data_IF_475138450025
#
_entry.id   IF_475138450025
#
_cell.length_a   1.000
_cell.length_b   1.000
_cell.length_c   1.000
_cell.angle_alpha   90.00
_cell.angle_beta   90.00
_cell.angle_gamma   90.00
#
_symmetry.space_group_name_H-M   'P 1'
#
loop_
_entity.id
_entity.type
_entity.pdbx_description
1 polymer ?
#
# COMPACT_ATOMS: atom_id res chain seq x y z
N UNK A 1 -20.67 -2.94 1.83
CA UNK A 1 -19.01 -3.53 1.41
C UNK A 1 -19.18 -5.09 1.99
N UNK A 2 -18.47 -5.72 0.80
CA UNK A 2 -18.48 -7.09 0.99
C UNK A 2 -17.75 -7.47 2.19
N UNK A 3 -18.54 -8.46 3.08
CA UNK A 3 -17.81 -9.26 4.50
C UNK A 3 -16.09 -9.42 4.55
N UNK A 4 -15.05 -8.91 4.98
CA UNK A 4 -13.45 -9.32 4.79
C UNK A 4 -13.58 -11.05 4.54
N UNK A 5 -13.13 -11.64 3.67
CA UNK A 5 -13.21 -13.21 3.76
C UNK A 5 -11.25 -13.33 3.63
N UNK A 6 -10.94 -13.77 5.10
CA UNK A 6 -9.61 -14.14 5.66
C UNK A 6 -9.08 -15.30 4.27
N UNK A 7 -9.88 -16.60 4.13
CA UNK A 7 -9.54 -17.29 2.77
C UNK A 7 -9.35 -16.78 1.24
N UNK A 8 -8.20 -17.22 0.66
CA UNK A 8 -7.75 -16.51 -0.78
C UNK A 8 -8.44 -17.87 -1.62
N UNK A 9 -9.11 -17.37 -2.98
CA UNK A 9 -9.00 -18.33 -3.65
C UNK A 9 -8.25 -18.55 -4.68
N UNK A 10 -7.05 -19.96 -4.66
CA UNK A 10 -6.23 -20.27 -5.64
C UNK A 10 -6.48 -19.92 -6.88
N UNK A 11 -5.59 -19.26 -7.42
CA UNK A 11 -5.20 -18.95 -9.05
C UNK A 11 -5.61 -20.50 -9.79
N UNK A 12 -4.35 -20.67 -9.43
CA UNK A 12 -3.74 -22.37 -9.34
C UNK A 12 -2.69 -22.13 -10.86
N UNK A 13 -2.49 -20.94 -11.56
CA UNK A 13 -1.99 -20.31 -12.87
C UNK A 13 -0.39 -20.46 -12.37
N UNK A 14 0.08 -20.76 -13.04
CA UNK A 14 1.70 -21.12 -13.18
C UNK A 14 2.20 -20.95 -14.96
N UNK A 15 2.92 -20.09 -14.89
CA UNK A 15 3.73 -19.33 -16.06
C UNK A 15 5.31 -19.51 -15.98
N UNK A 16 5.90 -20.36 -17.05
CA UNK A 16 7.91 -20.14 -16.75
C UNK A 16 8.26 -19.53 -18.17
N UNK A 17 9.05 -18.51 -17.60
CA UNK A 17 9.64 -17.57 -18.93
C UNK A 17 11.13 -17.64 -18.98
N UNK A 18 11.74 -17.73 -19.96
CA UNK A 18 13.13 -17.90 -20.67
C UNK A 18 13.43 -16.38 -20.05
N UNK A 19 14.67 -15.96 -19.84
CA UNK A 19 15.20 -15.22 -18.98
C UNK A 19 16.66 -14.65 -19.64
N UNK A 20 17.11 -15.56 -20.42
CA UNK A 20 18.84 -16.13 -21.30
C UNK A 20 19.92 -16.93 -20.43
N UNK A 21 20.71 -17.32 -21.17
CA UNK A 21 21.77 -18.32 -20.21
C UNK A 21 20.83 -19.82 -19.88
N UNK A 22 19.49 -20.28 -20.54
CA UNK A 22 18.90 -21.15 -19.95
C UNK A 22 18.42 -20.73 -18.43
N UNK A 23 18.16 -19.76 -18.08
CA UNK A 23 17.83 -19.55 -16.77
C UNK A 23 16.16 -19.27 -17.04
N UNK A 24 15.34 -19.25 -16.15
CA UNK A 24 13.97 -19.54 -16.29
C UNK A 24 13.39 -18.30 -14.66
N UNK A 25 12.62 -18.15 -15.31
CA UNK A 25 11.40 -17.48 -13.83
C UNK A 25 10.66 -18.18 -13.92
N UNK A 26 9.77 -18.67 -13.08
CA UNK A 26 8.66 -19.65 -12.89
C UNK A 26 7.94 -18.75 -11.87
N UNK A 27 6.72 -17.99 -12.49
CA UNK A 27 5.32 -17.46 -11.36
C UNK A 27 4.66 -18.41 -11.39
N UNK A 28 4.35 -18.45 -10.08
CA UNK A 28 2.73 -18.54 -9.13
C UNK A 28 1.84 -17.70 -9.21
N UNK A 29 0.89 -17.57 -9.41
CA UNK A 29 0.01 -16.36 -9.54
C UNK A 29 -1.23 -16.02 -8.42
N UNK A 30 -1.41 -15.19 -8.22
CA UNK A 30 -2.52 -15.00 -7.11
C UNK A 30 -3.53 -14.46 -6.91
N UNK A 31 -4.21 -14.15 -6.31
CA UNK A 31 -5.68 -13.02 -6.82
C UNK A 31 -4.82 -11.25 -5.77
N UNK A 32 -5.33 -10.92 -6.80
CA UNK A 32 -4.91 -9.43 -5.96
C UNK A 32 -5.92 -8.36 -5.87
N UNK A 33 -7.08 -9.67 -6.27
CA UNK A 33 -8.48 -8.27 -5.50
C UNK A 33 -8.99 -8.08 -4.15
N UNK A 34 -9.26 -7.17 -4.12
CA UNK A 34 -10.32 -7.08 -3.38
C UNK A 34 -8.75 -6.84 -1.60
N UNK A 35 -9.13 -7.20 -0.44
CA UNK A 35 -8.35 -7.29 0.62
C UNK A 35 -7.14 -8.29 0.81
N UNK A 36 -7.02 -9.00 -0.14
CA UNK A 36 -5.89 -9.82 -0.33
C UNK A 36 -4.59 -9.32 -0.43
N UNK A 37 -4.71 -8.24 -1.62
CA UNK A 37 -3.31 -7.46 -1.87
C UNK A 37 -3.19 -6.53 -1.17
N UNK A 38 -3.96 -5.73 0.03
CA UNK A 38 -4.10 -5.27 0.90
C UNK A 38 -3.29 -5.64 2.72
N UNK A 39 -3.62 -6.76 2.40
CA UNK A 39 -3.10 -7.75 3.92
C UNK A 39 -2.19 -8.01 3.42
N UNK A 40 -1.51 -8.45 2.00
CA UNK A 40 -0.31 -8.75 1.71
C UNK A 40 0.45 -7.67 1.99
N UNK A 41 0.51 -6.47 1.61
CA UNK A 41 1.19 -4.96 1.53
C UNK A 41 1.53 -4.88 2.69
N UNK A 42 0.40 -4.92 3.13
CA UNK A 42 0.49 -4.55 5.19
C UNK A 42 1.50 -5.53 5.95
N UNK A 43 1.89 -6.56 5.54
CA UNK A 43 2.26 -8.12 6.25
C UNK A 43 3.48 -7.65 5.44
N UNK A 44 3.76 -7.36 4.66
CA UNK A 44 5.33 -7.13 3.79
C UNK A 44 6.17 -5.75 4.71
N UNK A 45 5.43 -4.70 4.15
CA UNK A 45 5.61 -3.52 4.78
C UNK A 45 5.71 -2.72 6.10
N UNK A 46 4.58 -3.14 6.60
CA UNK A 46 4.24 -2.89 8.12
C UNK A 46 5.21 -3.86 9.43
N UNK A 47 4.74 -5.13 8.83
CA UNK A 47 4.98 -6.30 9.64
C UNK A 47 6.79 -6.74 9.69
N UNK A 48 6.89 -7.20 8.47
CA UNK A 48 8.07 -7.87 7.47
C UNK A 48 8.80 -6.80 7.01
N UNK A 49 8.98 -5.58 7.07
CA UNK A 49 9.51 -4.95 6.52
C UNK A 49 11.02 -4.94 6.47
N UNK A 50 11.64 -5.62 7.44
CA UNK A 50 13.70 -6.17 7.69
C UNK A 50 13.70 -7.09 6.94
N UNK A 51 12.95 -8.10 6.45
CA UNK A 51 12.96 -8.94 5.82
C UNK A 51 12.97 -8.74 3.87
N UNK A 52 12.36 -7.53 3.53
CA UNK A 52 11.73 -7.46 2.11
C UNK A 52 12.94 -6.21 1.62
N UNK A 53 13.26 -6.47 0.62
CA UNK A 53 13.77 -5.07 -0.63
C UNK A 53 12.31 -5.09 -1.72
N UNK A 54 12.37 -4.04 -1.83
CA UNK A 54 12.03 -3.04 -3.10
C UNK A 54 12.64 -2.95 -4.31
N UNK A 55 11.94 -3.70 -5.80
CA UNK A 55 12.74 -2.79 -7.14
C UNK A 55 11.75 -2.36 -7.98
N UNK A 56 12.38 -1.75 -8.71
CA UNK A 56 11.56 -1.28 -9.82
C UNK A 56 12.64 -1.43 -10.86
N UNK A 57 12.38 -1.76 -11.84
CA UNK A 57 12.80 -1.93 -13.34
C UNK A 57 12.39 -1.95 -14.94
N UNK A 58 13.10 -1.03 -15.34
CA UNK A 58 12.51 -0.18 -16.50
C UNK A 58 14.13 -0.37 -17.34
N UNK A 59 13.32 -0.57 -18.34
CA UNK A 59 14.79 -1.22 -19.91
C UNK A 59 15.37 -0.24 -19.79
N UNK A 60 17.08 -0.61 -19.31
CA UNK A 60 17.79 0.24 -18.94
C UNK A 60 18.42 0.59 -17.47
N UNK A 61 17.27 0.01 -16.80
CA UNK A 61 17.68 0.99 -15.54
C UNK A 61 17.15 0.17 -14.06
N UNK A 62 17.80 -0.07 -13.14
CA UNK A 62 17.36 -0.70 -11.70
C UNK A 62 17.65 0.30 -10.57
N UNK A 63 16.42 0.29 -9.92
CA UNK A 63 16.19 0.92 -8.27
C UNK A 63 16.19 0.02 -7.69
N UNK A 64 17.22 -0.53 -6.73
CA UNK A 64 16.71 -1.60 -5.69
C UNK A 64 16.38 -0.50 -4.32
N UNK A 65 15.71 -0.55 -3.09
CA UNK A 65 15.72 0.35 -2.23
C UNK A 65 15.57 -1.05 -0.98
N UNK A 66 16.30 -0.92 0.14
CA UNK A 66 16.06 -1.84 1.66
C UNK A 66 15.16 -1.09 2.85
N UNK A 67 14.98 -1.42 3.59
CA UNK A 67 14.33 -0.49 4.81
C UNK A 67 15.86 -0.93 6.24
N UNK A 68 16.12 0.35 6.47
CA UNK A 68 17.35 0.45 7.59
C UNK A 68 16.44 0.55 9.10
N UNK A 69 15.52 0.60 8.69
CA UNK A 69 14.33 0.93 9.96
C UNK A 69 12.89 0.73 9.81
N UNK A 70 12.12 0.76 10.40
CA UNK A 70 11.08 0.77 10.26
C UNK A 70 9.91 1.37 9.85
N UNK A 71 9.32 1.63 8.59
CA UNK A 71 8.70 2.87 7.71
C UNK A 71 8.04 3.77 8.78
N UNK A 72 7.60 4.99 8.63
CA UNK A 72 6.90 6.06 9.47
C UNK A 72 5.81 6.07 9.32
N UNK A 73 5.08 5.46 7.84
CA UNK A 73 4.00 5.43 7.52
C UNK A 73 4.03 3.94 6.69
N UNK A 74 2.69 3.57 6.90
CA UNK A 74 2.23 2.47 5.92
C UNK A 74 0.41 2.57 5.75
N UNK A 75 0.34 3.56 4.48
CA UNK A 75 -1.19 3.88 4.97
C UNK A 75 -1.75 4.04 3.36
N UNK A 76 -3.02 3.61 3.30
CA UNK A 76 -3.52 3.35 1.90
C UNK A 76 -4.53 4.58 1.82
N UNK A 77 -3.95 6.01 0.43
CA UNK A 77 -5.01 7.20 0.35
C UNK A 77 -5.31 7.08 -1.37
N UNK A 78 -6.23 7.71 -1.21
CA UNK A 78 -6.59 7.61 -2.78
C UNK A 78 -6.23 6.42 -3.73
N UNK A 79 -6.61 5.33 -3.50
CA UNK A 79 -6.57 3.96 -4.19
C UNK A 79 -4.53 3.65 -3.75
N UNK A 80 -3.78 4.48 -3.57
CA UNK A 80 -2.55 4.51 -3.18
C UNK A 80 -1.69 3.95 -2.28
N UNK A 81 -1.75 2.63 -1.99
CA UNK A 81 -0.56 1.97 -0.32
C UNK A 81 0.63 3.13 -0.97
N UNK A 82 1.02 3.85 0.20
CA UNK A 82 1.95 4.70 0.65
C UNK A 82 2.66 4.00 1.91
N UNK A 83 3.90 4.07 1.24
CA UNK A 83 4.94 3.46 2.55
C UNK A 83 5.84 4.84 2.93
N UNK A 84 6.44 5.46 3.52
CA UNK A 84 7.03 6.19 4.05
C UNK A 84 8.30 5.58 4.96
N UNK A 85 9.74 5.96 4.42
CA UNK A 85 10.36 5.65 5.40
C UNK A 85 11.39 6.82 5.41
N UNK A 86 12.43 7.08 6.42
CA UNK A 86 12.98 8.43 6.90
C UNK A 86 13.95 8.99 4.65
N UNK A 87 14.47 8.31 4.27
CA UNK A 87 15.20 8.75 3.19
C UNK A 87 14.42 8.35 2.17
N UNK A 88 13.77 7.80 1.87
CA UNK A 88 12.39 7.55 0.56
C UNK A 88 10.91 7.15 1.47
N UNK A 89 10.51 7.15 -0.18
CA UNK A 89 9.05 6.79 -0.01
C UNK A 89 8.84 6.18 -1.40
N UNK A 90 7.41 5.48 -1.11
CA UNK A 90 7.08 5.10 -2.93
C UNK A 90 5.69 4.62 -2.42
N UNK A 91 4.87 4.67 -3.66
CA UNK A 91 3.35 4.72 -3.90
C UNK A 91 3.30 3.56 -4.86
N UNK A 92 2.08 2.40 -4.33
CA UNK A 92 2.07 1.47 -5.14
C UNK A 92 0.18 1.69 -5.18
N UNK A 93 -0.57 1.54 -6.55
CA UNK A 93 -1.94 1.84 -6.89
C UNK A 93 -2.53 0.22 -6.49
N UNK A 94 -3.16 0.08 -5.54
CA UNK A 94 -3.89 -1.02 -5.35
C UNK A 94 -5.54 -1.18 -4.89
N UNK A 95 -5.58 0.13 -5.21
CA UNK A 95 -7.45 0.66 -5.75
C UNK A 95 -7.46 1.96 -5.87
N UNK A 96 -8.54 1.76 -6.61
CA UNK A 96 -9.06 2.76 -7.86
C UNK A 96 -8.83 4.24 -7.22
N UNK A 97 -8.00 4.83 -7.75
CA UNK A 97 -7.61 6.45 -7.61
C UNK A 97 -8.61 7.14 -8.37
N UNK A 98 -9.01 7.87 -7.19
CA UNK A 98 -10.46 9.04 -8.25
C UNK A 98 -9.41 10.34 -8.85
N UNK A 99 -8.71 11.01 -7.76
CA UNK A 99 -7.88 11.97 -8.41
C UNK A 99 -8.52 13.12 -7.34
N UNK A 100 -8.25 13.32 -6.09
CA UNK A 100 -9.52 13.90 -5.68
C UNK A 100 -10.23 14.51 -5.62
N UNK A 101 -11.16 15.60 -4.93
CA UNK A 101 -12.51 15.85 -4.74
C UNK A 101 -13.38 15.78 -5.93
N UNK A 102 -12.95 15.81 -6.85
CA UNK A 102 -13.47 16.34 -8.44
C UNK A 102 -13.61 14.68 -9.18
N UNK A 103 -13.08 13.74 -8.75
CA UNK A 103 -13.04 12.55 -8.78
C UNK A 103 -12.11 13.16 -10.29
N UNK A 104 -11.04 13.74 -11.02
CA UNK A 104 -10.45 13.84 -12.18
C UNK A 104 -9.81 12.62 -13.00
N UNK A 105 -9.54 11.82 -12.09
CA UNK A 105 -8.74 10.58 -12.82
C UNK A 105 -10.06 10.08 -13.70
N UNK A 106 -9.64 9.79 -14.91
CA UNK A 106 -10.50 9.11 -16.34
C UNK A 106 -10.21 7.23 -15.57
N UNK A 107 -11.85 6.61 -15.89
CA UNK A 107 -11.91 5.27 -15.53
C UNK A 107 -10.59 4.42 -16.56
N UNK A 108 -9.95 4.77 -17.76
CA UNK A 108 -9.50 4.25 -18.25
C UNK A 108 -7.95 4.38 -17.62
N UNK A 109 -7.53 5.70 -16.55
CA UNK A 109 -6.28 6.09 -16.02
C UNK A 109 -6.76 5.17 -14.73
N UNK A 110 -7.56 5.16 -13.96
CA UNK A 110 -7.66 4.08 -13.16
C UNK A 110 -7.13 3.14 -12.85
N UNK A 111 -8.02 2.32 -14.44
CA UNK A 111 -7.92 0.94 -15.22
C UNK A 111 -6.26 0.60 -15.20
N UNK A 112 -5.47 1.65 -16.12
CA UNK A 112 -4.40 1.58 -15.99
C UNK A 112 -2.81 1.72 -14.96
N UNK A 113 -3.43 2.27 -14.11
CA UNK A 113 -2.90 2.30 -12.87
C UNK A 113 -2.61 1.06 -11.72
N UNK A 114 -3.92 0.48 -11.53
CA UNK A 114 -4.05 -0.64 -10.64
C UNK A 114 -3.22 -1.73 -10.88
N UNK A 115 -3.02 -2.59 -9.82
CA UNK A 115 -2.15 -3.50 -9.94
C UNK A 115 -3.20 -4.73 -10.28
N UNK A 116 -3.08 -5.02 -11.32
CA UNK A 116 -4.21 -6.56 -11.89
C UNK A 116 -3.78 -7.80 -11.79
N UNK A 117 -2.54 -7.89 -11.62
CA UNK A 117 -2.01 -9.23 -11.37
C UNK A 117 -0.43 -9.04 -10.55
N UNK A 118 -0.60 -10.35 -9.95
CA UNK A 118 0.56 -10.39 -8.87
C UNK A 118 1.22 -11.94 -8.98
N UNK A 119 2.18 -12.32 -9.01
CA UNK A 119 3.05 -13.83 -8.69
C UNK A 119 4.16 -13.78 -7.86
N UNK A 120 4.15 -14.38 -7.26
CA UNK A 120 5.46 -15.55 -6.07
C UNK A 120 6.26 -15.76 -7.41
N UNK A 121 7.48 -15.17 -7.77
CA UNK A 121 8.61 -15.90 -8.73
C UNK A 121 9.33 -16.66 -7.90
N UNK A 122 10.17 -17.60 -8.61
CA UNK A 122 11.28 -18.40 -8.81
C UNK A 122 12.33 -18.01 -9.37
N UNK A 123 13.38 -17.81 -9.64
CA UNK A 123 14.09 -17.34 -10.80
C UNK A 123 15.01 -19.15 -10.49
N UNK A 124 14.78 -19.66 -11.68
CA UNK A 124 15.97 -21.41 -11.46
C UNK A 124 16.87 -21.20 -12.64
N UNK A 125 17.61 -21.30 -12.44
CA UNK A 125 19.27 -21.21 -13.14
C UNK A 125 19.34 -22.88 -14.45
N UNK A 126 20.28 -22.80 -14.87
CA UNK A 126 20.07 -23.93 -16.06
C UNK A 126 20.24 -25.11 -15.76
N UNK A 127 20.55 -25.51 -14.40
CA UNK A 127 20.45 -26.92 -13.66
C UNK A 127 19.36 -27.52 -13.32
N UNK A 128 17.63 -26.24 -13.07
CA UNK A 128 17.04 -26.65 -12.38
C UNK A 128 16.76 -26.18 -10.85
N UNK A 129 17.86 -25.49 -10.41
CA UNK A 129 17.80 -24.96 -9.15
C UNK A 129 17.13 -23.79 -8.86
N UNK A 130 16.59 -23.60 -7.99
CA UNK A 130 15.77 -21.92 -7.42
C UNK A 130 17.26 -21.14 -6.88
N UNK A 131 17.61 -19.90 -7.57
CA UNK A 131 18.77 -19.10 -6.91
C UNK A 131 18.64 -17.62 -5.90
N UNK A 132 16.91 -17.47 -6.72
CA UNK A 132 16.19 -16.00 -6.11
C UNK A 132 14.29 -15.99 -5.87
N UNK A 133 13.98 -15.71 -4.88
CA UNK A 133 12.43 -15.33 -4.68
C UNK A 133 12.02 -14.58 -4.73
N UNK A 134 10.59 -14.02 -4.74
CA UNK A 134 10.05 -12.84 -4.93
C UNK A 134 8.76 -12.73 -4.76
N UNK A 135 8.16 -11.36 -5.58
CA UNK A 135 6.97 -11.37 -5.64
C UNK A 135 6.82 -10.33 -6.38
N UNK A 136 6.54 -10.57 -7.78
CA UNK A 136 6.19 -9.26 -8.90
C UNK A 136 4.61 -9.27 -8.94
N UNK A 137 4.70 -7.78 -9.53
CA UNK A 137 3.52 -6.94 -9.52
C UNK A 137 3.26 -6.52 -10.90
N UNK A 138 1.97 -6.66 -11.35
CA UNK A 138 2.05 -5.94 -12.86
C UNK A 138 0.50 -5.15 -12.60
N UNK A 139 0.81 -3.64 -13.48
CA UNK A 139 -0.44 -2.85 -13.32
C UNK A 139 -1.68 -3.63 -14.28
N UNK A 140 -2.99 -2.30 -14.79
CA UNK A 140 -3.63 -2.90 -15.17
C UNK A 140 -3.53 -3.05 -17.07
N UNK A 141 -2.29 -2.27 -17.42
CA UNK A 141 -1.88 -2.28 -18.69
C UNK A 141 -0.70 -3.64 -19.11
N UNK A 142 -0.89 -4.33 -17.60
CA UNK A 142 0.21 -5.87 -18.21
C UNK A 142 1.75 -4.86 -17.99
N UNK A 143 2.02 -4.42 -17.08
CA UNK A 143 3.59 -3.29 -17.66
C UNK A 143 3.83 -3.85 -15.87
N UNK A 144 5.24 -4.54 -15.73
CA UNK A 144 5.95 -4.43 -14.27
C UNK A 144 5.99 -3.28 -13.64
N UNK A 145 5.20 -3.33 -12.47
CA UNK A 145 4.77 -2.34 -11.25
C UNK A 145 6.00 -2.35 -10.62
N UNK A 146 6.35 -3.17 -9.78
CA UNK A 146 6.75 -2.96 -8.72
C UNK A 146 7.46 -5.18 -7.97
N UNK A 147 8.86 -5.06 -8.30
CA UNK A 147 9.46 -6.22 -7.71
C UNK A 147 9.86 -6.55 -5.78
N UNK A 148 9.24 -7.46 -5.43
CA UNK A 148 9.50 -7.90 -3.80
C UNK A 148 10.46 -8.91 -3.61
N UNK A 149 11.73 -8.64 -3.09
CA UNK A 149 12.74 -9.09 -2.60
C UNK A 149 12.01 -9.57 -1.77
N UNK A 150 12.64 -11.39 -1.67
CA UNK A 150 12.20 -11.88 -0.54
C UNK A 150 13.55 -12.49 0.21
N UNK A 151 14.01 -13.22 1.14
CA UNK A 151 14.84 -13.52 1.60
C UNK A 151 15.14 -14.40 0.76
N UNK A 152 16.43 -14.36 0.63
CA UNK A 152 17.72 -15.18 -0.22
C UNK A 152 18.40 -16.22 0.58
N UNK A 153 18.67 -17.64 0.42
CA UNK A 153 19.44 -18.65 0.90
C UNK A 153 20.92 -18.32 0.57
N UNK A 154 21.04 -17.70 -0.94
CA UNK A 154 22.72 -17.89 -1.03
C UNK A 154 22.98 -16.93 -0.82
N UNK A 155 22.36 -15.59 0.16
CA UNK A 155 22.79 -14.12 -0.03
C UNK A 155 22.77 -13.91 1.48
N UNK A 156 23.61 -13.40 1.56
CA UNK A 156 24.03 -12.32 3.28
C UNK A 156 24.98 -10.87 2.50
N UNK A 157 24.08 -10.04 3.07
CA UNK A 157 24.25 -8.36 2.94
C UNK A 157 24.08 -8.75 1.75
N UNK A 158 25.03 -7.83 0.91
CA UNK A 158 25.45 -7.74 -0.66
C UNK A 158 25.98 -9.06 -1.13
N UNK A 159 26.35 -10.10 -0.63
CA UNK A 159 27.37 -10.95 -1.13
C UNK A 159 26.59 -12.22 -1.26
N UNK A 160 27.11 -12.90 -2.07
CA UNK A 160 26.85 -14.64 -2.56
C UNK A 160 27.90 -15.29 -1.43
N UNK A 161 27.18 -16.18 -1.03
CA UNK A 161 27.61 -17.02 -0.06
C UNK A 161 28.49 -17.80 -1.10
N UNK A 162 29.22 -18.78 -0.77
CA UNK A 162 30.22 -19.93 -1.39
C UNK A 162 29.21 -21.04 -1.75
N UNK A 163 29.37 -21.94 -2.54
CA UNK A 163 28.77 -23.27 -2.56
C UNK A 163 28.55 -23.68 -2.02
N UNK A 164 27.28 -24.37 -1.67
CA UNK A 164 26.67 -25.12 -0.53
C UNK A 164 26.51 -24.90 0.68
N UNK A 165 26.89 -23.71 1.25
CA UNK A 165 26.51 -22.71 2.28
C UNK A 165 25.12 -21.95 2.07
N UNK A 166 24.41 -22.27 1.12
CA UNK A 166 22.88 -21.91 1.54
C UNK A 166 22.51 -21.81 2.61
N UNK A 167 21.96 -21.01 3.23
CA UNK A 167 20.58 -20.98 4.40
C UNK A 167 19.18 -21.13 4.68
N UNK A 168 18.67 -21.80 4.05
CA UNK A 168 17.40 -22.62 3.69
C UNK A 168 16.25 -22.08 4.80
N UNK A 169 16.35 -21.62 6.02
CA UNK A 169 16.17 -21.24 6.99
C UNK A 169 15.44 -19.93 6.74
N UNK A 170 16.04 -19.61 5.96
CA UNK A 170 15.62 -17.73 4.89
C UNK A 170 14.21 -18.37 4.35
N UNK A 171 13.85 -19.62 3.69
CA UNK A 171 12.85 -19.47 2.83
C UNK A 171 11.72 -19.62 3.79
N UNK A 172 11.16 -19.43 4.72
CA UNK A 172 10.53 -19.79 5.76
C UNK A 172 8.86 -18.64 5.76
N UNK A 173 9.79 -17.66 5.28
CA UNK A 173 9.08 -16.62 5.17
C UNK A 173 7.78 -16.67 4.08
N UNK A 174 8.83 -17.23 2.63
CA UNK A 174 8.34 -17.28 1.36
C UNK A 174 7.49 -18.44 1.74
N UNK A 175 7.26 -19.49 2.23
CA UNK A 175 6.65 -20.82 2.38
C UNK A 175 5.66 -20.15 2.81
N UNK A 176 5.56 -19.52 3.83
CA UNK A 176 4.31 -18.93 4.73
C UNK A 176 3.34 -18.14 3.84
N UNK A 177 3.60 -16.76 3.21
CA UNK A 177 3.40 -16.26 2.44
C UNK A 177 2.77 -16.64 1.20
N UNK A 178 3.22 -18.01 0.65
CA UNK A 178 2.60 -18.89 -0.36
C UNK A 178 1.91 -19.64 -0.32
N UNK A 179 1.90 -20.18 1.42
CA UNK A 179 0.37 -21.07 1.82
C UNK A 179 -0.47 -20.19 1.93
N UNK A 180 -0.23 -18.65 2.46
CA UNK A 180 -1.93 -18.30 2.87
C UNK A 180 -2.21 -17.46 1.39
N UNK A 181 -1.21 -16.81 0.65
CA UNK A 181 -1.46 -15.91 -0.70
C UNK A 181 -1.96 -17.20 -2.00
N UNK A 182 -1.15 -17.91 -1.93
CA UNK A 182 -0.76 -18.50 -3.39
C UNK A 182 -2.14 -19.51 -3.08
N UNK A 183 -1.40 -20.88 -2.20
CA UNK A 183 -2.24 -21.86 -2.03
C UNK A 183 -3.76 -21.96 -1.38
N UNK A 184 -3.92 -20.57 -0.52
CA UNK A 184 -4.93 -21.05 0.59
C UNK A 184 -4.81 -22.19 1.63
N UNK A 185 -3.93 -22.44 1.84
CA UNK A 185 -3.89 -23.35 2.98
C UNK A 185 -3.90 -23.23 4.22
N UNK A 186 -3.88 -21.53 4.05
CA UNK A 186 -4.05 -21.07 5.90
C UNK A 186 -4.37 -19.80 5.73
N UNK A 187 -5.46 -19.14 6.54
CA UNK A 187 -6.56 -17.70 6.14
C UNK A 187 -5.12 -16.72 6.67
N UNK A 188 -5.29 -15.76 5.73
CA UNK A 188 -5.12 -14.69 5.87
C UNK A 188 -4.80 -14.59 7.23
N UNK A 189 -3.99 -13.85 7.83
CA UNK A 189 -3.93 -13.36 9.54
C UNK A 189 -4.73 -12.04 10.17
N UNK A 190 -5.78 -11.64 9.64
CA UNK A 190 -6.50 -10.39 9.84
C UNK A 190 -7.71 -10.90 10.18
N UNK A 191 -8.43 -10.07 10.49
CA UNK A 191 -10.26 -10.24 10.77
C UNK A 191 -11.04 -9.40 10.26
N UNK A 192 -10.26 -8.12 9.78
CA UNK A 192 -10.57 -6.86 8.98
C UNK A 192 -9.49 -6.68 7.84
N UNK A 193 -9.64 -5.70 7.04
CA UNK A 193 -8.54 -4.76 5.79
C UNK A 193 -7.81 -4.35 7.15
N UNK A 194 -6.20 -4.49 7.62
CA UNK A 194 -5.40 -3.62 8.12
C UNK A 194 -5.62 -2.47 7.59
N UNK A 195 -5.61 -2.18 6.02
CA UNK A 195 -5.10 -0.50 5.39
C UNK A 195 -6.59 0.26 5.42
N UNK A 196 -7.54 -0.72 5.46
CA UNK A 196 -8.85 0.72 5.22
C UNK A 196 -9.63 0.54 6.45
N UNK A 197 -8.80 1.13 7.54
CA UNK A 197 -9.39 2.03 8.52
C UNK A 197 -10.66 2.88 8.19
N UNK A 198 -11.15 3.43 8.74
CA UNK A 198 -12.09 5.10 8.94
C UNK A 198 -10.96 6.09 9.02
N UNK A 199 -10.63 7.19 8.35
CA UNK A 199 -9.92 8.07 8.65
C UNK A 199 -10.35 9.27 8.36
N UNK A 200 -9.76 10.50 8.71
CA UNK A 200 -10.01 12.00 8.51
C UNK A 200 -8.39 12.37 8.38
N UNK A 201 -8.41 12.92 7.27
CA UNK A 201 -6.71 13.47 6.72
C UNK A 201 -7.13 15.27 6.69
N UNK A 202 -5.76 15.64 7.56
CA UNK A 202 -5.73 17.34 7.37
C UNK A 202 -4.52 17.13 6.28
N UNK A 203 -5.15 18.24 5.32
CA UNK A 203 -3.77 18.18 4.09
C UNK A 203 -2.63 19.07 5.02
N UNK A 204 -1.29 18.81 4.95
CA UNK A 204 -0.62 19.14 5.33
C UNK A 204 0.80 20.00 5.04
N UNK A 205 0.58 19.61 3.33
CA UNK A 205 1.94 20.25 2.60
C UNK A 205 1.83 20.97 1.58
N UNK A 206 2.45 21.87 0.62
CA UNK A 206 2.00 22.96 -0.44
C UNK A 206 2.29 23.99 0.16
N UNK A 207 0.86 24.74 0.22
CA UNK A 207 0.39 26.09 0.27
C UNK A 207 0.11 25.96 2.30
N UNK A 208 -0.12 24.89 2.90
CA UNK A 208 -0.51 24.61 4.18
C UNK A 208 0.51 24.52 4.63
N UNK A 209 1.82 24.27 4.43
CA UNK A 209 2.80 23.75 5.36
C UNK A 209 3.42 24.74 5.43
N UNK A 210 3.68 26.24 4.76
CA UNK A 210 4.19 27.57 5.40
C UNK A 210 3.61 28.25 6.61
N UNK A 211 1.93 27.95 6.34
CA UNK A 211 1.36 28.84 7.32
C UNK A 211 1.21 27.82 8.44
N UNK A 212 1.25 26.73 8.76
CA UNK A 212 1.17 25.85 9.87
C UNK A 212 0.00 26.04 10.36
N UNK A 213 -0.80 26.85 9.69
CA UNK A 213 -2.96 26.51 9.88
C UNK A 213 -3.47 25.35 9.83
N UNK A 214 -2.42 24.41 9.21
CA UNK A 214 -3.19 22.99 9.32
C UNK A 214 -3.63 22.26 10.68
N UNK A 215 -1.83 22.76 11.52
CA UNK A 215 -1.89 22.34 13.37
C UNK A 215 -2.71 22.21 13.91
N UNK A 216 -3.32 23.53 14.43
CA UNK A 216 -4.65 24.50 14.86
C UNK A 216 -5.88 23.24 14.64
N UNK A 217 -5.83 22.71 13.44
CA UNK A 217 -7.21 21.78 12.80
C UNK A 217 -6.80 20.52 13.05
N UNK A 218 -6.10 20.19 13.03
CA UNK A 218 -5.74 18.38 13.49
C UNK A 218 -5.50 18.16 14.62
N UNK A 219 -4.93 19.20 15.51
CA UNK A 219 -5.12 18.95 16.85
C UNK A 219 -6.64 19.03 17.61
N UNK A 220 -7.72 19.89 16.57
CA UNK A 220 -9.11 20.21 16.66
C UNK A 220 -9.48 19.08 16.45
N UNK A 221 -9.23 18.10 15.51
CA UNK A 221 -9.83 17.00 14.80
C UNK A 221 -9.63 15.84 15.84
N UNK A 222 -8.86 15.90 16.09
CA UNK A 222 -7.85 14.94 17.18
C UNK A 222 -8.91 14.79 18.31
N UNK A 223 -8.81 16.22 18.99
CA UNK A 223 -9.13 16.02 20.53
C UNK A 223 -11.03 16.11 20.58
N UNK A 224 -11.46 16.24 19.31
CA UNK A 224 -13.19 16.00 19.16
C UNK A 224 -13.49 14.43 18.77
N UNK A 225 -12.12 13.74 17.92
CA UNK A 225 -12.37 12.47 17.79
C UNK A 225 -12.42 11.92 19.07
N UNK A 226 -11.63 11.86 20.14
CA UNK A 226 -11.23 11.25 20.97
C UNK A 226 -12.67 11.90 21.97
N UNK A 227 -12.80 13.19 21.80
CA UNK A 227 -13.96 13.32 22.93
C UNK A 227 -15.42 12.53 22.56
N UNK A 228 -15.48 12.42 21.27
CA UNK A 228 -16.69 11.50 20.92
C UNK A 228 -16.09 10.15 20.81
N UNK A 229 -15.37 9.56 21.19
CA UNK A 229 -14.90 7.92 21.23
C UNK A 229 -15.02 7.65 19.57
N UNK A 230 -14.83 8.00 18.73
CA UNK A 230 -14.74 7.38 17.95
C UNK A 230 -13.78 6.59 17.08
N UNK A 231 -13.72 5.34 16.84
CA UNK A 231 -13.07 4.36 15.79
C UNK A 231 -12.58 4.99 14.61
N UNK A 232 -12.18 5.62 14.64
CA UNK A 232 -11.61 6.39 13.47
C UNK A 232 -10.41 7.52 13.67
N UNK A 233 -9.01 6.91 12.38
CA UNK A 233 -7.77 7.28 12.52
C UNK A 233 -7.32 9.21 12.58
N UNK A 234 -7.08 10.01 13.32
CA UNK A 234 -6.89 11.15 12.67
C UNK A 234 -5.41 11.50 12.51
N UNK A 235 -5.59 11.61 10.67
CA UNK A 235 -3.77 11.83 10.15
C UNK A 235 -3.50 13.08 9.48
N UNK A 236 -2.33 13.19 9.47
CA UNK A 236 -1.83 14.23 8.40
C UNK A 236 -1.27 13.16 7.01
N UNK A 237 -2.05 13.76 5.76
CA UNK A 237 -1.94 13.52 4.31
C UNK A 237 -0.51 15.02 3.76
N UNK A 238 0.06 14.46 2.49
CA UNK A 238 0.95 15.12 1.71
C UNK A 238 -0.18 16.36 1.11
N UNK A 239 0.62 16.58 -0.22
CA UNK A 239 -0.19 18.33 -0.90
C UNK A 239 -1.80 17.11 -1.68
N UNK A 240 -2.81 17.85 -1.26
CA UNK A 240 -3.76 16.97 -1.53
C UNK A 240 -4.59 17.79 -3.29
N UNK A 241 -3.06 18.33 -3.63
CA UNK A 241 -3.43 18.94 -5.24
C UNK A 241 -4.75 20.40 -4.92
N UNK A 242 -5.55 20.34 -4.17
CA UNK A 242 -6.63 21.66 -4.37
C UNK A 242 -6.38 22.56 -3.59
N UNK A 243 -5.30 22.97 -4.12
CA UNK A 243 -4.40 24.28 -2.84
C UNK A 243 -5.11 25.72 -2.90
N UNK A 244 -6.35 25.79 -3.45
CA UNK A 244 -6.75 26.92 -3.23
C UNK A 244 -7.41 27.33 -1.74
N UNK A 245 -8.12 26.55 -1.00
CA UNK A 245 -8.90 26.69 -0.25
C UNK A 245 -8.83 25.63 1.36
N UNK A 246 -7.08 25.90 1.54
CA UNK A 246 -6.99 25.21 2.82
C UNK A 246 -7.22 25.95 4.00
N UNK A 247 -6.89 25.03 4.83
CA UNK A 247 -6.92 23.98 5.19
C UNK A 247 -7.61 23.32 4.90
N UNK A 248 -7.37 21.94 3.97
CA UNK A 248 -8.14 20.93 3.43
C UNK A 248 -8.30 19.35 4.50
N UNK A 249 -9.81 18.96 4.50
CA UNK A 249 -9.73 17.71 5.36
C UNK A 249 -10.47 16.93 4.44
N UNK A 250 -10.03 15.63 4.58
CA UNK A 250 -10.93 14.71 3.95
C UNK A 250 -11.51 13.14 4.47
N UNK A 251 -12.48 13.34 4.66
CA UNK A 251 -13.40 12.22 5.34
C UNK A 251 -12.87 10.37 4.53
N UNK A 252 -12.57 9.89 5.17
CA UNK A 252 -12.47 8.17 3.69
C UNK A 252 -13.76 7.65 3.65
N UNK A 253 -15.09 7.89 4.87
CA UNK A 253 -15.68 6.68 4.97
C UNK A 253 -16.96 6.72 3.77
N UNK A 254 -17.19 7.71 3.68
CA UNK A 254 -18.21 8.68 2.66
C UNK A 254 -17.63 9.71 1.73
N UNK A 255 -15.91 9.95 1.39
CA UNK A 255 -15.03 10.29 0.73
C UNK A 255 -15.44 11.68 0.65
N UNK A 256 -15.67 12.37 1.86
CA UNK A 256 -16.06 14.08 2.13
C UNK A 256 -15.10 14.37 1.44
N UNK A 257 -14.51 15.56 1.07
CA UNK A 257 -13.99 17.00 1.52
C UNK A 257 -14.78 18.53 1.86
N UNK A 258 -13.74 18.28 2.55
CA UNK A 258 -13.71 19.88 3.15
C UNK A 258 -12.84 20.80 3.11
N UNK A 259 -12.76 21.94 2.82
CA UNK A 259 -12.07 23.22 2.53
C UNK A 259 -12.18 24.50 3.54
N UNK A 260 -11.14 25.13 3.50
CA UNK A 260 -11.06 26.30 4.88
C UNK A 260 -11.09 26.36 5.87
N UNK A 261 -10.92 24.72 6.42
CA UNK A 261 -11.18 24.28 7.60
C UNK A 261 -10.34 24.85 8.67
N UNK A 262 -10.95 25.63 9.83
CA UNK A 262 -10.52 26.41 11.10
C UNK A 262 -10.93 24.90 11.91
N UNK A 263 -10.20 25.29 13.53
CA UNK A 263 -10.58 24.12 14.67
C UNK A 263 -12.08 24.40 15.00
N UNK A 264 -12.95 25.45 14.65
CA UNK A 264 -14.36 25.38 14.96
C UNK A 264 -15.16 24.71 14.44
N UNK A 265 -14.72 24.60 12.72
CA UNK A 265 -15.26 23.81 12.03
C UNK A 265 -14.60 22.41 12.18
N UNK A 266 -13.53 22.04 12.24
CA UNK A 266 -12.92 20.54 12.59
C UNK A 266 -13.74 20.08 13.58
N UNK A 267 -14.14 20.94 14.93
CA UNK A 267 -14.80 20.24 15.65
C UNK A 267 -16.75 19.86 15.27
N UNK A 268 -17.04 21.10 14.50
CA UNK A 268 -18.28 20.43 13.85
C UNK A 268 -18.46 19.29 12.60
N UNK A 269 -17.09 19.33 11.96
CA UNK A 269 -17.48 18.18 11.26
C UNK A 269 -17.45 17.21 12.01
N UNK A 270 -16.33 16.63 13.24
CA UNK A 270 -16.71 15.81 14.22
C UNK A 270 -18.48 15.30 14.71
N UNK A 271 -19.13 16.72 15.09
CA UNK A 271 -20.16 16.42 15.93
C UNK A 271 -21.20 16.19 14.87
N UNK A 272 -21.13 17.07 13.84
CA UNK A 272 -22.55 16.97 12.69
C UNK A 272 -22.22 16.05 11.94
N UNK A 273 -21.15 15.83 11.15
CA UNK A 273 -20.92 14.76 9.85
C UNK A 273 -20.42 13.43 11.02
N UNK A 274 -19.38 13.55 11.76
CA UNK A 274 -19.21 11.95 12.15
C UNK A 274 -20.06 11.32 13.04
N UNK A 275 -20.66 11.85 14.20
CA UNK A 275 -21.32 11.73 14.94
C UNK A 275 -22.80 11.53 14.83
N UNK A 276 -23.43 12.77 14.06
CA UNK A 276 -25.18 12.70 13.82
C UNK A 276 -25.32 12.52 12.62
N UNK A 277 -24.10 11.94 11.14
CA UNK A 277 -24.43 12.14 9.73
C UNK A 277 -24.68 13.04 9.14
N UNK A 278 -24.69 14.64 9.91
CA UNK A 278 -24.60 15.52 8.64
C UNK A 278 -23.50 16.46 8.60
N UNK A 279 -23.78 16.34 7.32
CA UNK A 279 -22.37 17.00 6.37
C UNK A 279 -22.37 18.61 6.32
N UNK A 280 -21.43 18.97 6.97
CA UNK A 280 -21.35 20.82 6.93
C UNK A 280 -21.63 21.27 6.23
N UNK A 281 -22.33 21.10 5.06
CA UNK A 281 -22.53 21.91 3.89
C UNK A 281 -22.03 22.82 3.04
N UNK A 282 -22.17 24.03 4.23
CA UNK A 282 -20.99 25.31 3.72
C UNK A 282 -19.31 24.86 3.59
N UNK A 283 -18.54 24.29 4.58
CA UNK A 283 -17.96 23.61 3.53
C UNK A 283 -17.09 22.74 3.10
N UNK A 284 -18.15 22.38 2.61
CA UNK A 284 -17.71 20.79 1.30
C UNK A 284 -16.93 21.88 0.34
N UNK A 285 -15.92 21.13 -0.28
CA UNK A 285 -15.32 21.20 -1.36
C UNK A 285 -15.97 21.57 -2.47
N UNK A 286 -16.18 22.87 -3.09
CA UNK A 286 -16.97 23.37 -4.04
C UNK A 286 -16.83 22.70 -5.74
#
# INVERSE_FOLDING_TARGET
MADFNCWVTPVNEKIIEATGNNWQIEYEFFDCQGDVLACLAYTLFQENWHQVGLGHLEQGSVLELEFHEAPKKCVLYDGYLTVITRDWHFHLCIEETLGGPNAETSIEVRQQRLISKGAFYRRINSEGESRSWGIQFWNGSGEKAMTIFLPNPYVEDENLLPEGKGDFTKLAFYQELRDIYVLGKQPIPFTKNPLKCAYIAVCTSGRCYPSRKWQPTFDALKAAVEKAELDLEVRTSGCLQVCKLGPVVYHSTDRTWYSRVKPEVAERIVQEHLVEGNKVVEYIYP
#
